data_IF_106674182908
#
_entry.id   IF_106674182908
#
_cell.length_a   1.000
_cell.length_b   1.000
_cell.length_c   1.000
_cell.angle_alpha   90.00
_cell.angle_beta   90.00
_cell.angle_gamma   90.00
#
_symmetry.space_group_name_H-M   'P 1'
#
loop_
_entity.id
_entity.type
_entity.pdbx_description
1 polymer ?
#
# COMPACT_ATOMS: atom_id res chain seq x y z
N UNK A 1 15.75 13.17 -27.01
CA UNK A 1 16.26 12.90 -25.10
C UNK A 1 15.11 13.45 -24.12
N UNK A 2 14.11 14.83 -24.85
CA UNK A 2 13.25 15.19 -24.01
C UNK A 2 11.80 14.35 -23.75
N UNK A 3 11.68 13.65 -24.89
CA UNK A 3 10.96 12.52 -25.12
C UNK A 3 11.07 11.60 -24.28
N UNK A 4 12.31 10.80 -24.44
CA UNK A 4 12.81 9.42 -23.36
C UNK A 4 12.88 9.83 -22.03
N UNK A 5 13.30 10.92 -21.43
CA UNK A 5 12.89 11.92 -20.10
C UNK A 5 11.30 11.32 -19.86
N UNK A 6 10.38 12.11 -20.74
CA UNK A 6 8.81 12.07 -20.37
C UNK A 6 8.93 10.59 -20.49
N UNK A 7 8.64 9.77 -21.12
CA UNK A 7 8.35 8.17 -20.94
C UNK A 7 8.90 7.37 -19.98
N UNK A 8 9.88 7.78 -19.44
CA UNK A 8 10.26 7.38 -18.26
C UNK A 8 9.64 8.11 -17.15
N UNK A 9 9.25 9.02 -17.10
CA UNK A 9 8.58 9.42 -16.02
C UNK A 9 7.16 8.99 -15.57
N UNK A 10 6.11 8.44 -16.61
CA UNK A 10 5.47 7.26 -16.34
C UNK A 10 5.12 5.91 -15.56
N UNK A 11 6.06 5.10 -16.37
CA UNK A 11 6.88 4.12 -15.52
C UNK A 11 7.04 4.10 -13.97
N UNK A 12 7.57 4.87 -13.67
CA UNK A 12 8.21 5.56 -12.33
C UNK A 12 7.09 5.58 -11.54
N UNK A 13 6.21 6.45 -11.95
CA UNK A 13 4.78 6.75 -11.15
C UNK A 13 4.00 5.61 -10.83
N UNK A 14 4.05 4.45 -11.98
CA UNK A 14 3.22 3.82 -11.59
C UNK A 14 4.18 2.66 -10.84
N UNK A 15 5.29 2.45 -10.62
CA UNK A 15 6.17 1.76 -9.84
C UNK A 15 6.06 2.03 -8.82
N UNK A 16 6.47 3.28 -7.87
CA UNK A 16 6.14 4.17 -7.07
C UNK A 16 4.74 3.76 -6.30
N UNK A 17 3.91 3.71 -6.92
CA UNK A 17 2.10 3.14 -6.75
C UNK A 17 2.13 1.79 -6.13
N UNK A 18 2.79 1.10 -7.34
CA UNK A 18 2.84 -0.78 -7.08
C UNK A 18 3.58 -1.31 -5.58
N UNK A 19 4.63 -0.22 -5.68
CA UNK A 19 5.61 -0.39 -4.31
C UNK A 19 4.95 0.35 -2.97
N UNK A 20 4.19 1.32 -3.22
CA UNK A 20 3.68 1.51 -1.96
C UNK A 20 2.50 0.26 -1.55
N UNK A 21 1.61 -0.19 -2.41
CA UNK A 21 0.81 -0.84 -2.41
C UNK A 21 1.24 -2.25 -1.92
N UNK A 22 2.12 -2.87 -2.55
CA UNK A 22 3.05 -4.10 -1.84
C UNK A 22 4.11 -3.77 0.03
N UNK A 23 4.24 -2.87 -0.32
CA UNK A 23 4.67 -1.93 1.36
C UNK A 23 3.77 -2.19 2.03
N UNK A 24 2.52 -1.85 1.90
CA UNK A 24 1.42 -1.96 3.18
C UNK A 24 0.89 -2.95 3.37
N UNK A 25 0.61 -4.01 1.94
CA UNK A 25 0.52 -5.57 2.26
C UNK A 25 1.49 -6.06 2.80
N UNK A 26 2.70 -6.05 3.12
CA UNK A 26 3.54 -6.51 3.56
C UNK A 26 3.70 -5.98 5.01
N UNK A 27 3.80 -5.09 5.68
CA UNK A 27 3.48 -4.67 6.79
C UNK A 27 2.60 -5.19 7.12
N UNK A 28 1.44 -4.77 6.60
CA UNK A 28 -0.10 -6.09 7.61
C UNK A 28 0.06 -7.12 7.83
N UNK A 29 0.67 -7.81 6.75
CA UNK A 29 0.83 -9.15 6.82
C UNK A 29 2.20 -9.61 8.10
N UNK A 30 2.85 -8.73 8.03
CA UNK A 30 4.03 -8.89 9.64
C UNK A 30 2.83 -9.13 10.67
N UNK A 31 2.02 -8.39 10.63
CA UNK A 31 1.19 -7.65 11.80
C UNK A 31 0.57 -9.09 12.10
N UNK A 32 -0.27 -9.47 11.20
CA UNK A 32 -1.13 -10.40 11.23
C UNK A 32 -0.17 -11.85 11.49
N UNK A 33 1.02 -12.35 11.19
CA UNK A 33 2.01 -13.18 11.49
C UNK A 33 2.14 -13.12 12.75
N UNK A 34 2.51 -11.77 13.25
CA UNK A 34 3.13 -11.75 14.91
C UNK A 34 1.91 -12.12 16.18
N UNK A 35 0.64 -11.48 15.59
CA UNK A 35 -0.83 -11.79 16.41
C UNK A 35 -1.30 -13.51 16.15
N UNK A 36 -0.61 -14.08 15.25
CA UNK A 36 -1.24 -15.69 15.19
C UNK A 36 -2.20 -15.80 14.17
N UNK A 37 -2.40 -14.67 13.25
CA UNK A 37 -3.88 -14.73 12.51
C UNK A 37 -3.98 -15.52 11.38
N UNK A 38 -4.04 -16.15 11.09
CA UNK A 38 -4.16 -16.77 9.92
C UNK A 38 -4.79 -16.31 8.37
N UNK A 39 -4.14 -15.72 7.68
CA UNK A 39 -4.89 -15.23 6.17
C UNK A 39 -4.04 -16.09 4.81
N UNK A 40 -5.46 -16.17 4.05
CA UNK A 40 -5.38 -16.16 2.68
C UNK A 40 -4.33 -15.90 1.87
N UNK A 41 -3.52 -16.22 1.07
CA UNK A 41 -2.83 -15.73 -0.15
C UNK A 41 -4.02 -14.55 -1.07
N UNK A 42 -3.53 -13.53 -0.19
CA UNK A 42 -4.18 -12.70 -1.03
C UNK A 42 -3.09 -11.07 -1.00
N UNK A 43 -3.66 -10.31 -2.03
CA UNK A 43 -2.93 -8.79 -2.50
C UNK A 43 -4.38 -7.55 -1.99
N UNK A 44 -5.34 -8.15 -1.59
CA UNK A 44 -6.51 -7.33 -0.89
C UNK A 44 -6.38 -6.86 0.13
N UNK A 45 -5.81 -5.70 0.46
CA UNK A 45 -5.28 -4.53 1.54
C UNK A 45 -6.78 -4.76 2.48
N UNK A 46 -7.99 -4.28 2.10
CA UNK A 46 -9.09 -4.26 2.94
C UNK A 46 -9.36 -5.44 3.47
N UNK A 47 -9.38 -6.34 2.78
CA UNK A 47 -9.09 -8.20 2.99
C UNK A 47 -8.18 -8.05 4.82
N UNK A 48 -6.78 -7.56 4.30
CA UNK A 48 -6.03 -7.39 5.47
C UNK A 48 -6.35 -7.00 6.44
N UNK A 49 -7.02 -5.81 6.48
CA UNK A 49 -7.12 -4.86 7.66
C UNK A 49 -8.51 -5.35 8.17
N UNK A 50 -9.10 -6.01 7.25
CA UNK A 50 -10.29 -6.44 8.70
C UNK A 50 -9.94 -7.63 9.32
N UNK A 51 -9.01 -8.29 9.08
CA UNK A 51 -8.16 -9.68 9.48
C UNK A 51 -7.88 -8.32 10.93
N UNK A 52 -6.77 -8.02 10.32
CA UNK A 52 -5.92 -6.80 11.46
C UNK A 52 -6.74 -6.22 12.43
N UNK A 53 -8.20 -5.47 12.42
CA UNK A 53 -9.07 -5.17 13.34
C UNK A 53 -9.38 -6.14 14.12
N UNK A 54 -9.24 -7.47 14.34
CA UNK A 54 -9.20 -8.40 15.58
C UNK A 54 -8.20 -7.57 16.50
N UNK A 55 -7.01 -7.23 16.31
CA UNK A 55 -6.16 -6.71 16.97
C UNK A 55 -5.41 -5.56 16.99
N UNK A 56 -6.05 -4.47 16.68
CA UNK A 56 -5.70 -3.50 16.06
C UNK A 56 -7.08 -2.60 15.65
N UNK A 57 -7.99 -2.58 17.01
CA UNK A 57 -9.21 -1.76 16.11
C UNK A 57 -9.46 -0.70 15.90
N UNK A 58 -7.73 0.23 16.21
CA UNK A 58 -8.15 1.66 15.79
C UNK A 58 -7.83 2.11 14.39
N UNK A 59 -7.21 1.00 13.40
CA UNK A 59 -6.92 0.71 12.43
C UNK A 59 -8.00 0.94 11.15
N UNK A 60 -8.84 1.02 11.88
CA UNK A 60 -10.19 1.28 11.19
C UNK A 60 -10.02 2.60 10.28
N UNK A 61 -9.59 3.43 11.21
CA UNK A 61 -8.93 4.82 10.20
C UNK A 61 -8.23 4.67 9.02
N UNK A 62 -7.55 3.57 9.16
CA UNK A 62 -6.76 3.57 7.72
C UNK A 62 -7.32 2.91 6.70
N UNK A 63 -8.66 2.63 6.81
CA UNK A 63 -8.97 2.07 5.49
C UNK A 63 -9.20 3.28 4.60
N UNK A 64 -9.39 4.33 4.40
CA UNK A 64 -9.29 5.45 3.18
C UNK A 64 -7.95 5.33 2.55
N UNK A 65 -6.73 5.30 3.10
CA UNK A 65 -6.06 5.10 2.47
C UNK A 65 -5.65 4.01 2.34
N UNK A 66 -6.16 2.45 2.96
CA UNK A 66 -6.07 1.01 2.13
C UNK A 66 -6.38 1.03 1.07
N UNK A 67 -7.92 1.81 0.62
CA UNK A 67 -8.84 1.70 -0.44
C UNK A 67 -7.88 2.33 -0.95
N UNK A 68 -7.63 3.62 -1.19
CA UNK A 68 -6.40 4.13 -2.18
C UNK A 68 -5.52 3.29 -2.91
N UNK A 69 -4.62 2.76 -2.10
CA UNK A 69 -3.51 2.22 -2.61
C UNK A 69 -4.02 0.38 -2.64
N UNK A 70 -4.85 0.03 -2.59
CA UNK A 70 -5.99 -1.23 -2.97
C UNK A 70 -5.75 -1.43 -4.31
N UNK A 71 -6.15 -0.87 -5.12
CA UNK A 71 -6.56 -0.40 -6.89
C UNK A 71 -5.19 -0.43 -7.65
N UNK A 72 -3.94 -0.08 -6.92
CA UNK A 72 -2.91 -0.06 -7.50
C UNK A 72 -1.94 -1.46 -7.88
N UNK A 73 -2.78 -2.86 -7.22
CA UNK A 73 -2.62 -4.15 -7.46
C UNK A 73 -2.94 -4.49 -8.60
N UNK A 74 -4.16 -3.88 -9.31
CA UNK A 74 -4.29 -4.09 -10.70
C UNK A 74 -4.70 -3.16 -11.53
N UNK A 75 -4.86 -1.94 -11.03
CA UNK A 75 -5.25 -0.98 -11.89
C UNK A 75 -4.52 -0.44 -13.08
N UNK A 76 -3.17 -0.31 -12.87
CA UNK A 76 -1.99 0.01 -13.82
C UNK A 76 -1.24 -1.58 -14.30
N UNK A 77 -2.10 -2.23 -14.28
CA UNK A 77 -1.61 -3.43 -15.14
C UNK A 77 -1.88 -3.03 -16.58
N UNK A 78 -2.45 -2.58 -16.98
CA UNK A 78 -3.42 -2.37 -18.20
C UNK A 78 -2.70 -1.38 -19.10
N UNK A 79 -2.27 -1.68 -20.63
CA UNK A 79 -1.96 -0.73 -21.38
C UNK A 79 -2.65 0.72 -21.20
N UNK A 80 -2.22 1.69 -21.15
CA UNK A 80 -3.04 3.04 -21.23
C UNK A 80 -3.51 3.66 -20.08
N UNK A 81 -3.41 3.02 -19.06
CA UNK A 81 -3.57 3.07 -17.70
C UNK A 81 -2.08 3.83 -16.80
N UNK A 82 -2.03 5.17 -16.71
CA UNK A 82 -0.64 5.62 -15.66
C UNK A 82 -0.70 6.17 -14.53
N UNK A 83 -0.40 6.16 -13.81
CA UNK A 83 -0.41 6.94 -12.79
C UNK A 83 0.30 8.69 -12.92
N UNK A 84 -0.24 9.46 -12.01
CA UNK A 84 0.23 11.13 -12.22
C UNK A 84 1.21 11.10 -11.00
N UNK A 85 1.87 12.12 -11.11
CA UNK A 85 3.02 12.71 -10.02
C UNK A 85 2.15 13.13 -9.04
N UNK A 86 1.29 13.33 -8.59
CA UNK A 86 0.36 13.64 -8.05
C UNK A 86 -0.41 12.65 -7.34
N UNK A 87 -0.60 11.40 -8.09
CA UNK A 87 -1.25 10.07 -7.49
C UNK A 87 0.14 9.34 -7.21
N UNK A 88 1.23 9.07 -7.03
CA UNK A 88 2.41 8.66 -6.88
C UNK A 88 2.96 9.14 -5.16
N UNK A 89 3.12 10.62 -5.54
CA UNK A 89 2.68 11.42 -4.04
C UNK A 89 1.97 10.81 -3.33
N UNK A 90 0.44 10.64 -3.22
CA UNK A 90 -0.44 10.44 -2.25
C UNK A 90 0.06 8.80 -1.85
N UNK A 91 0.12 8.08 -2.87
CA UNK A 91 0.59 6.60 -2.47
C UNK A 91 1.60 6.76 -1.93
N UNK A 92 2.81 7.06 -1.74
CA UNK A 92 3.77 7.24 -0.52
C UNK A 92 3.61 7.42 0.35
N UNK A 93 2.65 8.75 0.60
CA UNK A 93 2.15 9.15 1.96
C UNK A 93 1.62 8.46 2.06
N UNK A 94 0.64 7.83 2.01
CA UNK A 94 -0.65 6.20 2.16
C UNK A 94 0.65 5.48 2.83
N UNK A 95 1.47 5.07 1.99
CA UNK A 95 2.17 3.97 2.42
C UNK A 95 2.79 4.58 4.36
N UNK A 96 3.61 5.36 3.55
CA UNK A 96 4.27 5.90 5.11
C UNK A 96 3.47 6.03 6.50
N UNK A 97 2.24 6.71 6.22
CA UNK A 97 1.16 6.66 7.06
C UNK A 97 0.83 5.18 7.59
N UNK A 98 0.44 4.19 7.04
CA UNK A 98 0.22 2.45 6.88
C UNK A 98 1.50 2.32 8.12
N UNK A 99 3.06 2.21 7.32
CA UNK A 99 4.18 1.93 8.06
C UNK A 99 4.40 2.52 8.99
N UNK A 100 3.94 3.78 9.31
CA UNK A 100 4.30 3.98 10.73
C UNK A 100 2.98 3.25 12.14
N UNK A 101 1.94 3.24 11.48
CA UNK A 101 0.79 3.12 12.75
C UNK A 101 1.68 1.35 12.78
N UNK A 102 2.01 0.72 11.94
CA UNK A 102 2.00 -1.22 12.04
C UNK A 102 3.97 -0.99 12.48
N UNK A 103 4.60 0.06 12.34
CA UNK A 103 5.84 -0.15 12.84
C UNK A 103 5.62 0.28 14.60
N UNK A 104 4.49 1.51 14.96
CA UNK A 104 4.39 1.20 16.28
C UNK A 104 3.59 -0.03 17.42
N UNK A 105 2.86 -0.58 16.32
CA UNK A 105 2.23 -1.78 16.90
C UNK A 105 3.64 -3.00 17.13
N UNK A 106 4.38 -3.05 16.41
CA UNK A 106 5.31 -4.25 16.55
C UNK A 106 6.41 -3.63 17.38
N UNK A 107 6.49 -2.35 18.00
CA UNK A 107 7.33 -1.72 18.51
C UNK A 107 8.36 -1.76 18.27
N UNK A 108 8.20 -1.23 16.93
CA UNK A 108 9.65 -0.70 16.07
C UNK A 108 9.44 1.14 15.90
N UNK A 109 10.80 1.13 16.18
CA UNK A 109 10.82 3.27 15.36
C UNK A 109 9.89 3.53 14.38
N UNK A 110 9.50 4.29 14.35
CA UNK A 110 8.43 5.05 13.55
C UNK A 110 9.40 5.26 12.40
#
# INVERSE_FOLDING_TARGET
MLKSYRARKKPAYNAACFHAQQCAEKYLKARLVEAGIVFTKTHDLINLLSLALQVESTWASLQPELDALNKYAVEYRYPGRSATKAGAKDAVADCRKIRGFVRAALGLPV
#
